data_IF_945314633824
#
_entry.id   IF_945314633824
#
_cell.length_a   1.000
_cell.length_b   1.000
_cell.length_c   1.000
_cell.angle_alpha   90.00
_cell.angle_beta   90.00
_cell.angle_gamma   90.00
#
_symmetry.space_group_name_H-M   'P 1'
#
loop_
_entity.id
_entity.type
_entity.pdbx_description
1 polymer ?
#
# COMPACT_ATOMS: atom_id res chain seq x y z
N UNK A 1 3.41 8.36 -5.74
CA UNK A 1 2.02 7.95 -5.42
C UNK A 1 2.38 7.87 -3.46
N UNK A 2 1.58 8.49 -2.33
CA UNK A 2 2.01 8.22 -0.88
C UNK A 2 1.07 6.85 -0.18
N UNK A 3 2.11 6.73 1.00
CA UNK A 3 1.20 5.27 1.54
C UNK A 3 -0.63 5.90 1.72
N UNK A 4 -0.33 7.10 2.31
CA UNK A 4 -1.90 7.53 2.50
C UNK A 4 -2.76 7.77 1.29
N UNK A 5 -2.40 7.93 0.14
CA UNK A 5 -2.88 7.47 -1.09
C UNK A 5 -3.14 6.56 -1.14
N UNK A 6 -2.28 5.29 -1.17
CA UNK A 6 -2.51 3.97 -1.46
C UNK A 6 -3.43 3.13 -0.49
N UNK A 7 -3.30 3.62 0.96
CA UNK A 7 -4.75 3.25 1.79
C UNK A 7 -5.86 3.66 1.52
N UNK A 8 -5.88 5.03 1.31
CA UNK A 8 -7.17 5.29 0.65
C UNK A 8 -7.68 4.75 -0.62
N UNK A 9 -6.81 4.26 -1.49
CA UNK A 9 -7.32 3.83 -2.74
C UNK A 9 -7.22 1.95 -2.22
N UNK A 10 -6.82 1.70 -1.37
CA UNK A 10 -7.62 0.64 -1.14
C UNK A 10 -8.61 0.49 -0.58
N UNK A 11 -8.60 1.31 0.87
CA UNK A 11 -10.53 1.40 0.90
C UNK A 11 -11.39 1.84 0.26
N UNK A 12 -10.99 2.46 -0.80
CA UNK A 12 -12.19 2.28 -1.93
C UNK A 12 -12.23 0.57 -2.44
N UNK A 13 -11.82 -0.35 -2.07
CA UNK A 13 -11.67 -1.85 -2.55
C UNK A 13 -12.14 -2.63 -1.46
N UNK A 14 -12.38 -1.84 -0.09
CA UNK A 14 -12.74 -2.92 0.87
C UNK A 14 -11.50 -3.63 1.88
N UNK A 15 -10.47 -2.90 1.42
CA UNK A 15 -8.60 -3.50 1.80
C UNK A 15 -8.92 -2.92 3.20
N UNK A 16 -8.82 -3.17 4.39
CA UNK A 16 -7.87 -2.17 5.18
C UNK A 16 -6.62 -2.55 4.85
N UNK A 17 -5.82 -1.30 5.12
CA UNK A 17 -4.11 -1.07 4.24
C UNK A 17 -4.05 -0.08 5.89
N UNK A 18 -2.75 -0.58 6.47
CA UNK A 18 -1.76 -0.18 6.96
C UNK A 18 -0.50 0.10 6.73
N UNK A 19 0.15 1.37 7.23
CA UNK A 19 1.47 1.21 7.17
C UNK A 19 2.65 0.53 8.18
N UNK A 20 3.13 -0.21 7.81
CA UNK A 20 4.56 -1.22 8.75
C UNK A 20 5.94 -0.42 9.06
N UNK A 21 5.48 -0.04 10.09
CA UNK A 21 6.79 0.82 10.94
C UNK A 21 7.84 0.28 10.99
N UNK A 22 8.17 -1.11 10.38
CA UNK A 22 9.46 -1.14 9.83
C UNK A 22 10.19 -1.00 8.64
N UNK A 23 9.56 -0.66 7.68
CA UNK A 23 9.86 -0.16 6.44
C UNK A 23 9.07 1.22 5.88
N UNK A 24 8.14 1.23 6.74
CA UNK A 24 6.75 2.48 5.67
C UNK A 24 5.75 1.71 5.01
N UNK A 25 5.97 0.50 4.45
CA UNK A 25 5.01 -0.20 3.86
C UNK A 25 3.93 -0.10 3.42
N UNK A 26 3.07 0.02 2.93
CA UNK A 26 1.57 -0.16 3.09
C UNK A 26 1.34 -1.69 3.16
N UNK A 27 0.75 -2.39 4.06
CA UNK A 27 0.13 -3.92 4.42
C UNK A 27 -1.24 -3.83 4.57
N UNK A 28 -2.03 -4.82 3.85
CA UNK A 28 -3.41 -5.42 4.18
C UNK A 28 -3.07 -5.61 5.43
N UNK A 29 -4.27 -5.46 6.04
CA UNK A 29 -3.76 -5.27 7.54
C UNK A 29 -4.82 -7.11 8.05
N UNK A 30 -5.31 -7.19 7.15
CA UNK A 30 -5.93 -8.70 7.37
C UNK A 30 -5.09 -10.18 6.73
N UNK A 31 -4.99 -9.74 5.80
CA UNK A 31 -3.61 -10.34 5.11
C UNK A 31 -2.40 -10.92 5.46
N UNK A 32 -1.96 -9.49 5.82
CA UNK A 32 -0.42 -9.36 6.10
C UNK A 32 0.44 -8.80 4.92
N UNK A 33 -0.51 -9.10 3.85
CA UNK A 33 0.16 -8.81 2.36
C UNK A 33 0.66 -7.34 2.12
N UNK A 34 2.20 -7.66 1.34
CA UNK A 34 2.46 -6.09 1.02
C UNK A 34 2.03 -5.82 -0.32
N UNK A 35 1.29 -4.27 -0.07
CA UNK A 35 0.22 -3.78 -1.04
C UNK A 35 1.75 -2.89 -1.61
N UNK A 36 2.89 -2.74 -1.30
CA UNK A 36 3.73 -1.50 -2.25
C UNK A 36 4.85 -1.19 -1.44
N UNK A 37 5.88 -1.45 -1.82
CA UNK A 37 7.75 -0.87 -0.89
C UNK A 37 7.79 0.62 -1.46
N UNK A 38 8.37 0.99 -0.72
CA UNK A 38 8.42 2.96 -0.45
C UNK A 38 10.11 2.78 -1.14
N UNK A 39 10.28 4.00 -1.98
CA UNK A 39 11.42 4.12 -2.41
C UNK A 39 11.94 4.82 -1.00
N UNK A 40 13.42 5.17 -1.41
CA UNK A 40 14.33 5.85 -0.99
C UNK A 40 14.19 6.92 -0.09
N UNK A 41 13.04 7.76 -0.96
CA UNK A 41 12.01 8.88 -0.66
C UNK A 41 10.35 8.79 0.39
N UNK A 42 10.02 7.57 0.58
CA UNK A 42 8.72 7.24 1.01
C UNK A 42 7.71 7.28 -0.02
N UNK A 43 8.05 7.71 -1.45
CA UNK A 43 7.43 7.07 -2.23
C UNK A 43 6.92 5.87 -3.26
N UNK A 44 5.39 5.46 -3.59
CA UNK A 44 5.68 4.16 -3.70
C UNK A 44 4.95 4.72 -5.56
N UNK A 45 5.30 3.44 -6.08
CA UNK A 45 5.35 2.68 -7.33
C UNK A 45 3.59 2.80 -7.66
N UNK A 46 2.71 3.79 -8.28
CA UNK A 46 1.75 3.38 -8.07
C UNK A 46 1.01 2.26 -8.95
N UNK A 47 1.83 1.66 -10.40
CA UNK A 47 1.68 0.21 -10.69
C UNK A 47 1.92 -0.67 -9.60
N UNK A 48 2.23 -0.69 -8.66
CA UNK A 48 2.28 -1.88 -7.61
C UNK A 48 1.20 -1.38 -6.23
N UNK A 49 0.19 -1.08 -6.42
CA UNK A 49 -1.17 -0.42 -5.86
C UNK A 49 -2.00 -1.72 -6.61
N UNK A 50 -1.65 -0.79 -7.89
CA UNK A 50 -2.86 -1.30 -9.31
C UNK A 50 -2.60 -3.03 -9.18
N UNK A 51 -1.75 -2.84 -9.05
CA UNK A 51 -1.03 -4.40 -9.27
C UNK A 51 -1.56 -5.29 -8.36
N UNK A 52 -1.95 -4.80 -7.05
CA UNK A 52 -2.27 -5.75 -6.08
C UNK A 52 -3.56 -5.60 -6.16
N UNK A 53 -4.43 -4.52 -6.26
CA UNK A 53 -5.71 -4.55 -6.35
C UNK A 53 -6.38 -5.52 -7.75
N UNK A 54 -5.60 -5.75 -8.84
CA UNK A 54 -6.00 -6.85 -10.27
C UNK A 54 -6.32 -5.80 -10.68
N UNK A 55 -5.04 -4.71 -10.97
CA UNK A 55 -5.62 -3.89 -12.58
C UNK A 55 -4.32 -4.20 -13.49
#
# INVERSE_FOLDING_TARGET
>A
MTAAEAIDECRKHGITAVVREVDSAPIDKDSGDVIGLPDRYGEFYGGDVLGFLGY
#
